data_IF_430460944259
#
_entry.id   IF_430460944259
#
_cell.length_a   1.000
_cell.length_b   1.000
_cell.length_c   1.000
_cell.angle_alpha   90.00
_cell.angle_beta   90.00
_cell.angle_gamma   90.00
#
_symmetry.space_group_name_H-M   'P 1'
#
loop_
_entity.id
_entity.type
_entity.pdbx_description
1 polymer ?
#
# COMPACT_ATOMS: atom_id res chain seq x y z
N UNK A 1 16.18 -25.93 9.82
CA UNK A 1 16.07 -24.22 9.26
C UNK A 1 15.62 -23.95 10.61
N UNK A 2 16.29 -22.84 11.23
CA UNK A 2 15.70 -22.18 12.35
C UNK A 2 14.61 -21.16 11.61
N UNK A 3 13.21 -21.49 12.54
CA UNK A 3 12.14 -20.80 12.21
C UNK A 3 12.27 -19.27 13.05
N UNK A 4 12.34 -18.30 12.08
CA UNK A 4 12.75 -16.65 12.62
C UNK A 4 11.71 -16.33 13.86
N UNK A 5 11.80 -16.25 15.17
CA UNK A 5 10.96 -16.02 16.07
C UNK A 5 10.42 -14.63 15.57
N UNK A 6 8.36 -15.19 15.92
CA UNK A 6 7.57 -14.08 15.36
C UNK A 6 7.65 -12.87 16.42
N UNK A 7 7.26 -11.43 16.08
CA UNK A 7 7.40 -10.61 17.03
C UNK A 7 5.92 -9.95 17.14
N UNK A 8 5.85 -9.40 18.01
CA UNK A 8 4.29 -8.84 18.12
C UNK A 8 4.67 -7.06 18.63
N UNK A 9 3.56 -6.10 17.91
CA UNK A 9 3.92 -5.10 18.61
C UNK A 9 2.12 -4.77 18.28
N UNK A 10 1.96 -3.61 19.43
CA UNK A 10 0.45 -3.24 20.06
C UNK A 10 0.20 -2.42 18.82
N UNK A 11 -0.96 -2.36 18.03
CA UNK A 11 -1.35 -1.25 16.85
C UNK A 11 -1.71 -0.09 18.11
N UNK A 12 -1.67 1.15 17.01
CA UNK A 12 -1.80 2.71 17.57
C UNK A 12 -3.78 2.72 17.58
N UNK A 13 -4.00 1.99 17.92
CA UNK A 13 -5.59 2.06 18.01
C UNK A 13 -6.33 2.07 19.35
N UNK A 14 -6.38 2.87 20.48
CA UNK A 14 -7.01 3.28 21.61
C UNK A 14 -8.53 2.21 21.60
N UNK A 15 -9.13 2.07 20.64
CA UNK A 15 -10.32 1.71 21.02
C UNK A 15 -10.12 0.02 20.70
N UNK A 16 -9.19 -0.40 20.25
CA UNK A 16 -9.26 -2.12 19.61
C UNK A 16 -7.57 -2.65 20.57
N UNK A 17 -7.73 -3.51 20.70
CA UNK A 17 -6.59 -4.42 21.38
C UNK A 17 -6.17 -5.20 19.95
N UNK A 18 -5.58 -4.73 19.08
CA UNK A 18 -5.18 -5.42 18.03
C UNK A 18 -3.60 -5.23 18.11
N UNK A 19 -2.89 -6.69 17.96
CA UNK A 19 -1.11 -7.22 18.02
C UNK A 19 -0.97 -7.15 16.54
N UNK A 20 -0.37 -6.27 15.77
CA UNK A 20 0.54 -6.91 14.90
C UNK A 20 2.02 -7.47 14.72
N UNK A 21 1.75 -8.80 14.17
CA UNK A 21 2.55 -9.85 14.12
C UNK A 21 3.78 -9.55 12.60
N UNK A 22 4.95 -9.75 13.42
CA UNK A 22 6.15 -9.49 12.77
C UNK A 22 6.86 -11.08 12.31
N UNK A 23 7.44 -11.01 11.22
CA UNK A 23 8.23 -11.94 10.90
C UNK A 23 9.41 -11.26 10.34
N UNK A 24 10.48 -11.06 11.54
CA UNK A 24 11.89 -10.23 11.47
C UNK A 24 11.25 -8.71 11.34
N UNK A 25 11.25 -8.01 10.06
CA UNK A 25 10.80 -6.87 10.26
C UNK A 25 9.81 -6.62 8.99
N UNK A 26 9.13 -8.01 8.87
CA UNK A 26 7.61 -7.62 7.84
C UNK A 26 6.47 -8.03 8.87
N UNK A 27 5.49 -6.70 8.61
CA UNK A 27 4.56 -7.19 9.48
C UNK A 27 3.36 -8.31 8.53
N UNK A 28 3.60 -9.44 8.63
CA UNK A 28 3.42 -10.47 8.54
C UNK A 28 1.92 -10.76 8.23
N UNK A 29 0.86 -10.34 9.56
CA UNK A 29 -0.54 -10.44 9.77
C UNK A 29 -1.09 -9.51 11.04
N UNK A 30 -2.13 -9.54 11.48
CA UNK A 30 -2.83 -9.68 13.12
C UNK A 30 -3.25 -10.33 13.77
N UNK A 31 -3.21 -10.36 15.11
CA UNK A 31 -4.38 -11.03 15.97
C UNK A 31 -4.73 -10.15 16.90
N UNK A 32 -6.32 -9.91 16.96
CA UNK A 32 -6.77 -9.00 17.59
C UNK A 32 -8.44 -8.98 18.72
N UNK A 33 -9.10 -8.56 18.93
CA UNK A 33 -9.90 -8.31 19.84
C UNK A 33 -11.12 -7.94 18.42
N UNK A 34 -12.22 -9.31 18.48
CA UNK A 34 -13.86 -8.99 17.38
C UNK A 34 -14.27 -8.03 17.94
N UNK A 35 -15.00 -6.83 17.15
CA UNK A 35 -15.74 -6.20 17.82
C UNK A 35 -17.12 -6.30 17.71
N UNK A 36 -18.15 -5.67 18.13
CA UNK A 36 -19.27 -6.15 17.83
C UNK A 36 -19.65 -7.79 18.18
N UNK A 37 -19.16 -8.59 19.01
CA UNK A 37 -19.62 -10.23 18.88
C UNK A 37 -20.47 -10.46 20.17
N UNK A 38 -21.31 -11.09 20.20
CA UNK A 38 -21.52 -11.61 21.74
C UNK A 38 -20.80 -11.92 22.70
N UNK A 39 -20.67 -11.99 23.83
CA UNK A 39 -19.36 -12.24 25.12
C UNK A 39 -19.21 -14.04 25.21
N UNK A 40 -20.25 -14.66 24.39
CA UNK A 40 -19.69 -16.00 24.41
C UNK A 40 -19.66 -16.75 22.99
N UNK A 41 -19.51 -15.88 22.20
CA UNK A 41 -18.62 -16.00 20.47
C UNK A 41 -17.44 -16.18 21.19
N UNK A 42 -16.33 -16.35 19.75
CA UNK A 42 -14.51 -16.81 19.81
C UNK A 42 -14.75 -15.22 19.79
N UNK A 43 -13.69 -14.72 21.01
CA UNK A 43 -13.71 -12.98 21.06
C UNK A 43 -12.45 -12.54 20.20
N UNK A 44 -11.69 -13.59 19.70
CA UNK A 44 -10.29 -13.02 18.82
C UNK A 44 -10.25 -13.87 17.56
N UNK A 45 -9.69 -12.82 16.51
CA UNK A 45 -9.62 -12.60 14.92
C UNK A 45 -8.09 -12.88 14.33
N UNK A 46 -7.47 -13.77 14.20
CA UNK A 46 -6.15 -13.81 13.33
C UNK A 46 -6.23 -13.40 11.96
N UNK A 47 -5.52 -12.86 11.18
CA UNK A 47 -5.14 -12.96 9.67
C UNK A 47 -3.65 -13.14 9.47
N UNK A 48 -3.36 -13.87 8.41
CA UNK A 48 -1.91 -13.79 7.75
C UNK A 48 -2.45 -13.04 6.62
N UNK A 49 -1.57 -12.26 6.11
CA UNK A 49 -1.17 -11.65 4.72
C UNK A 49 -0.76 -10.30 4.93
N UNK A 50 0.25 -9.88 4.00
CA UNK A 50 0.84 -8.70 3.47
C UNK A 50 1.10 -8.44 2.25
N UNK A 51 0.87 -7.01 1.84
CA UNK A 51 0.20 -6.24 0.52
C UNK A 51 1.52 -5.18 0.90
N UNK A 52 2.19 -5.05 -0.65
CA UNK A 52 2.28 -5.77 -1.91
C UNK A 52 3.37 -7.36 -1.36
N UNK A 53 3.39 -8.13 -2.09
CA UNK A 53 3.98 -9.40 -2.43
C UNK A 53 3.35 -10.90 -2.17
N UNK A 54 2.24 -10.46 -1.56
CA UNK A 54 1.48 -11.90 -1.78
C UNK A 54 0.28 -11.58 -2.66
N UNK A 55 0.05 -13.22 -3.10
CA UNK A 55 -1.19 -13.30 -4.52
C UNK A 55 -2.25 -12.58 -3.67
N UNK A 56 -3.26 -12.03 -4.18
CA UNK A 56 -4.77 -12.07 -3.57
C UNK A 56 -5.31 -13.41 -3.72
N UNK A 57 -5.99 -13.56 -2.40
CA UNK A 57 -6.79 -14.78 -2.19
C UNK A 57 -5.88 -15.99 -1.44
N UNK A 58 -4.46 -15.72 -1.00
CA UNK A 58 -3.24 -16.61 -0.63
C UNK A 58 -3.15 -16.24 0.95
N UNK A 59 -3.87 -14.91 1.26
CA UNK A 59 -4.09 -14.78 2.98
C UNK A 59 -4.95 -16.20 3.26
N UNK A 60 -5.03 -15.84 4.82
CA UNK A 60 -5.57 -16.99 6.02
C UNK A 60 -6.39 -16.23 6.97
N UNK A 61 -7.57 -16.75 7.61
CA UNK A 61 -7.49 -16.35 9.15
C UNK A 61 -8.45 -17.23 9.69
N UNK A 62 -8.50 -17.03 10.94
CA UNK A 62 -9.40 -17.64 11.52
C UNK A 62 -10.18 -16.62 12.57
N UNK A 63 -10.96 -17.33 14.05
CA UNK A 63 -11.77 -16.78 14.71
C UNK A 63 -10.68 -17.89 16.19
N UNK A 64 -10.64 -17.76 17.17
CA UNK A 64 -10.69 -18.07 18.65
C UNK A 64 -11.52 -17.51 19.66
N UNK A 65 -11.41 -18.40 20.78
CA UNK A 65 -11.60 -18.22 22.12
C UNK A 65 -11.09 -17.19 22.96
N UNK A 66 -9.78 -17.20 22.67
CA UNK A 66 -8.64 -16.85 23.56
C UNK A 66 -7.34 -16.40 22.60
N UNK A 67 -6.72 -15.57 23.59
CA UNK A 67 -5.28 -15.00 22.04
C UNK A 67 -4.36 -15.87 22.18
N UNK A 68 -4.01 -17.00 23.13
CA UNK A 68 -3.06 -18.10 23.28
C UNK A 68 -4.09 -18.52 22.30
N UNK A 69 -4.96 -19.06 21.67
CA UNK A 69 -5.44 -20.11 20.62
C UNK A 69 -5.66 -19.44 19.28
N UNK A 70 -5.65 -17.90 19.48
CA UNK A 70 -5.57 -17.43 18.48
C UNK A 70 -4.19 -17.75 17.43
N UNK A 71 -3.13 -17.21 18.71
CA UNK A 71 -1.55 -16.95 18.57
C UNK A 71 -0.98 -18.57 17.94
N UNK A 72 -1.41 -19.55 18.94
CA UNK A 72 -1.13 -20.75 18.19
C UNK A 72 -1.30 -21.41 16.76
N UNK A 73 -2.82 -20.98 16.62
CA UNK A 73 -3.48 -21.37 14.89
C UNK A 73 -2.64 -20.53 14.17
N UNK A 74 -2.38 -18.74 14.55
CA UNK A 74 -1.52 -18.20 13.34
C UNK A 74 -0.46 -18.76 13.29
N UNK A 75 0.55 -19.50 14.13
CA UNK A 75 2.08 -19.82 14.21
C UNK A 75 1.88 -20.78 13.10
N UNK A 76 0.51 -21.95 13.64
CA UNK A 76 0.28 -23.15 12.63
C UNK A 76 0.45 -22.74 10.86
N UNK A 77 -0.88 -22.19 10.78
CA UNK A 77 -1.14 -21.52 9.62
C UNK A 77 0.55 -20.75 8.74
N UNK A 78 1.11 -19.94 9.62
CA UNK A 78 2.20 -19.24 9.12
C UNK A 78 3.60 -19.64 8.83
N UNK A 79 3.81 -20.96 9.38
CA UNK A 79 4.93 -22.44 9.07
C UNK A 79 4.39 -23.17 7.98
N UNK A 80 3.12 -23.13 7.20
CA UNK A 80 2.69 -23.50 6.49
C UNK A 80 2.75 -22.99 5.19
N UNK A 81 2.28 -21.74 5.00
CA UNK A 81 2.08 -20.59 4.44
C UNK A 81 3.41 -19.65 4.15
N UNK A 82 4.46 -19.89 4.97
CA UNK A 82 5.77 -19.18 4.97
C UNK A 82 6.87 -20.60 4.06
N UNK A 83 5.94 -21.49 3.74
CA UNK A 83 7.18 -22.10 3.08
C UNK A 83 6.62 -21.81 1.34
N UNK A 84 5.71 -21.45 0.85
CA UNK A 84 5.11 -21.08 -0.78
C UNK A 84 5.13 -19.64 -0.35
N UNK A 85 5.79 -18.68 -0.14
CA UNK A 85 5.92 -17.42 -0.36
C UNK A 85 7.30 -17.19 -0.69
N UNK A 86 7.68 -16.70 -1.80
CA UNK A 86 8.82 -16.51 -1.91
C UNK A 86 9.75 -15.20 -1.50
N UNK A 87 11.17 -15.37 -1.20
CA UNK A 87 11.88 -13.79 -0.72
C UNK A 87 11.69 -13.14 -1.17
N UNK A 88 11.40 -12.68 -2.62
CA UNK A 88 11.17 -11.48 -3.24
C UNK A 88 9.73 -10.55 -2.84
N UNK A 89 8.93 -11.58 -2.12
CA UNK A 89 7.92 -11.12 -1.63
C UNK A 89 7.66 -10.00 -0.78
N UNK A 90 8.81 -10.76 0.47
CA UNK A 90 9.31 -9.99 1.48
C UNK A 90 9.94 -8.39 1.01
N UNK A 91 10.80 -8.53 -0.35
CA UNK A 91 11.52 -7.61 -0.63
C UNK A 91 10.64 -6.78 -0.98
N UNK A 92 9.51 -7.40 -2.07
CA UNK A 92 8.54 -5.88 -2.22
C UNK A 92 7.90 -5.13 -1.33
N UNK A 93 7.41 -5.87 -0.11
CA UNK A 93 6.98 -5.08 1.13
C UNK A 93 7.56 -4.16 1.77
N UNK A 94 9.24 -4.46 1.91
CA UNK A 94 10.04 -3.42 2.44
C UNK A 94 10.02 -2.65 1.38
N UNK A 95 10.79 -2.47 0.33
CA UNK A 95 10.54 -1.38 -0.05
C UNK A 95 9.42 -0.65 -0.51
N UNK A 96 7.67 -1.08 -0.80
CA UNK A 96 6.65 -0.27 -0.30
C UNK A 96 6.56 0.52 1.15
N UNK A 97 7.38 -0.51 2.42
CA UNK A 97 7.25 0.31 3.01
C UNK A 97 8.14 1.36 3.39
N UNK A 98 9.56 1.48 2.98
CA UNK A 98 9.75 2.41 2.80
C UNK A 98 10.13 3.51 2.07
N UNK A 99 9.13 3.13 0.69
CA UNK A 99 8.59 3.99 -0.38
C UNK A 99 7.35 5.09 0.39
N UNK A 100 6.67 4.46 1.28
CA UNK A 100 5.62 5.10 2.53
C UNK A 100 6.41 5.55 3.53
N UNK A 101 7.25 5.52 3.87
CA UNK A 101 7.52 6.04 5.19
C UNK A 101 7.85 7.63 4.33
N UNK A 102 8.99 7.48 3.01
CA UNK A 102 9.89 8.59 2.24
C UNK A 102 8.45 9.22 1.73
N UNK A 103 7.26 8.86 1.54
CA UNK A 103 6.48 9.90 1.05
C UNK A 103 5.65 10.52 2.29
N UNK A 104 5.39 9.77 3.48
CA UNK A 104 4.73 10.32 4.73
C UNK A 104 6.13 11.79 5.08
N UNK A 105 7.36 11.12 5.25
CA UNK A 105 8.40 12.58 5.61
C UNK A 105 8.00 13.46 4.69
N UNK A 106 8.10 13.56 3.23
CA UNK A 106 7.71 14.20 2.26
C UNK A 106 6.63 15.57 2.81
N UNK A 107 5.73 14.52 3.15
CA UNK A 107 4.23 15.60 3.58
C UNK A 107 4.36 15.43 5.25
N UNK A 108 5.29 15.53 6.02
CA UNK A 108 5.54 15.72 7.01
C UNK A 108 5.92 16.77 7.21
N UNK A 109 7.24 17.63 6.13
CA UNK A 109 7.50 18.43 5.76
C UNK A 109 6.70 19.73 4.83
N UNK A 110 5.31 19.26 4.49
CA UNK A 110 4.60 19.95 3.98
C UNK A 110 5.25 20.33 2.51
N UNK A 111 6.01 19.21 1.96
CA UNK A 111 6.34 19.41 0.84
C UNK A 111 5.33 18.58 -0.24
N UNK A 112 4.77 18.73 -1.52
CA UNK A 112 4.04 18.10 -2.33
C UNK A 112 4.77 17.23 -3.56
N UNK A 113 4.06 15.83 -3.40
CA UNK A 113 4.68 14.86 -4.32
C UNK A 113 5.03 15.07 -5.36
N UNK A 114 5.57 14.65 -6.65
CA UNK A 114 6.15 14.69 -8.00
C UNK A 114 4.98 14.84 -8.57
N UNK A 115 4.17 13.60 -8.39
CA UNK A 115 3.03 13.39 -8.45
C UNK A 115 1.84 14.25 -8.77
N UNK A 116 1.63 15.60 -7.19
CA UNK A 116 0.83 16.08 -7.38
C UNK A 116 1.57 17.69 -7.49
N UNK A 117 2.87 17.71 -8.10
CA UNK A 117 3.26 19.04 -8.88
C UNK A 117 2.42 18.98 -10.29
N UNK A 118 1.79 19.87 -10.51
CA UNK A 118 0.52 19.33 -12.02
C UNK A 118 1.90 20.17 -12.80
N UNK A 119 2.26 19.15 -13.74
CA UNK A 119 3.42 19.44 -15.00
C UNK A 119 2.23 20.31 -15.64
N UNK A 120 3.55 21.47 -16.03
CA UNK A 120 3.40 22.31 -17.11
C UNK A 120 3.44 21.96 -18.50
N UNK A 121 3.86 20.34 -18.61
CA UNK A 121 4.34 20.07 -19.85
C UNK A 121 3.34 19.37 -20.59
N UNK A 122 3.04 19.84 -22.05
CA UNK A 122 2.12 20.05 -22.81
C UNK A 122 2.48 19.17 -24.19
N UNK A 123 2.09 18.12 -24.72
CA UNK A 123 2.26 17.57 -26.35
C UNK A 123 1.09 18.18 -27.05
N UNK A 124 2.38 19.08 -28.06
CA UNK A 124 1.78 19.59 -29.24
C UNK A 124 1.20 18.75 -30.17
N UNK A 125 0.20 18.75 -31.13
CA UNK A 125 -0.01 17.84 -32.30
C UNK A 125 1.02 17.44 -33.34
N UNK A 126 1.72 17.91 -33.06
CA UNK A 126 2.59 18.12 -34.18
C UNK A 126 4.31 17.10 -33.40
N UNK A 127 3.80 16.67 -31.85
CA UNK A 127 4.79 15.95 -31.65
C UNK A 127 5.54 16.17 -30.07
N UNK A 128 5.93 17.50 -30.43
CA UNK A 128 6.54 18.10 -29.53
C UNK A 128 6.30 18.59 -28.12
N UNK A 129 6.94 17.77 -26.97
CA UNK A 129 7.00 18.26 -25.79
C UNK A 129 7.18 19.79 -25.38
N UNK A 130 6.31 20.71 -24.25
CA UNK A 130 6.75 22.23 -24.30
C UNK A 130 6.18 22.26 -23.09
N UNK A 131 7.04 23.26 -21.98
CA UNK A 131 6.34 23.85 -21.06
C UNK A 131 5.57 25.40 -21.76
N UNK A 132 4.54 24.68 -21.06
CA UNK A 132 3.43 26.09 -21.67
C UNK A 132 3.09 27.12 -20.83
N UNK A 133 3.77 26.94 -20.05
CA UNK A 133 4.05 28.65 -18.84
C UNK A 133 5.37 29.01 -18.99
N UNK A 134 6.11 28.18 -20.47
CA UNK A 134 7.21 29.34 -20.70
C UNK A 134 7.02 29.88 -22.22
N UNK A 135 6.99 30.73 -22.29
CA UNK A 135 6.33 31.92 -23.67
C UNK A 135 7.26 31.52 -25.13
N UNK A 136 8.27 31.34 -24.68
CA UNK A 136 9.36 30.86 -26.15
C UNK A 136 9.19 29.69 -26.27
N UNK A 137 8.66 28.62 -25.82
CA UNK A 137 8.44 27.17 -25.95
C UNK A 137 6.59 27.14 -26.51
N UNK A 138 5.94 27.93 -26.08
CA UNK A 138 4.52 27.38 -26.13
C UNK A 138 4.11 28.21 -27.11
N UNK A 139 4.41 29.64 -27.41
CA UNK A 139 3.61 30.57 -28.62
C UNK A 139 4.01 29.87 -29.92
N UNK A 140 5.06 29.31 -30.54
CA UNK A 140 5.48 28.42 -31.52
C UNK A 140 4.34 27.38 -31.72
N UNK A 141 3.48 27.05 -30.77
CA UNK A 141 2.55 25.62 -30.96
C UNK A 141 1.33 26.10 -31.01
N UNK A 142 0.98 27.27 -30.22
CA UNK A 142 -0.78 28.20 -29.99
C UNK A 142 -1.30 27.74 -31.71
N UNK A 143 -0.82 28.10 -32.50
CA UNK A 143 -1.62 27.56 -33.87
C UNK A 143 -2.02 25.89 -34.36
N UNK A 144 -0.83 25.43 -33.96
CA UNK A 144 -1.44 23.60 -34.12
C UNK A 144 -2.57 23.37 -33.55
N UNK A 145 -2.56 23.82 -32.17
CA UNK A 145 -3.85 23.83 -31.42
C UNK A 145 -5.06 24.48 -31.89
N UNK A 146 -5.10 25.18 -32.08
CA UNK A 146 -6.25 26.26 -33.02
C UNK A 146 -6.02 25.54 -34.07
N UNK A 147 -5.50 24.86 -35.12
CA UNK A 147 -5.74 24.36 -36.30
C UNK A 147 -6.88 23.18 -35.78
N UNK A 148 -5.73 22.35 -35.16
CA UNK A 148 -7.02 21.14 -34.78
C UNK A 148 -7.89 21.14 -34.06
N UNK A 149 -8.45 22.29 -33.68
CA UNK A 149 -9.36 22.48 -32.57
C UNK A 149 -10.85 22.65 -33.86
N UNK A 150 -10.19 23.73 -34.83
CA UNK A 150 -10.94 23.92 -35.71
C UNK A 150 -11.31 22.39 -36.63
N UNK A 151 -10.17 21.58 -36.85
CA UNK A 151 -10.81 20.33 -37.55
C UNK A 151 -11.25 19.32 -36.75
N UNK A 152 -11.58 19.47 -35.63
CA UNK A 152 -12.43 18.47 -34.63
C UNK A 152 -14.23 19.57 -34.28
N UNK A 153 -14.34 20.77 -35.03
CA UNK A 153 -15.09 21.36 -35.17
C UNK A 153 -16.00 21.64 -33.68
N UNK A 154 -15.25 21.64 -32.65
CA UNK A 154 -15.25 22.12 -30.98
C UNK A 154 -14.78 23.94 -31.32
N UNK A 155 -15.33 24.34 -31.75
CA UNK A 155 -15.27 26.23 -31.52
C UNK A 155 -16.60 26.24 -30.23
N UNK A 156 -16.33 27.07 -29.10
CA UNK A 156 -17.07 27.61 -28.71
C UNK A 156 -17.62 28.60 -28.88
#
# INVERSE_FOLDING_TARGET
MIKPALTRRRSDNPHEETWHIYSGDVRIGTIGVRAGVPVHADQWAWSIGFYPGMEPGTWRSGIAATFEVARQAFEAAWSELRLTIPDAAFAEWRQDRDWRAEVAAKRARGEKLDSEIRSTLMRCVCGTTFDSWRPAESYPHRQHSYAAQAAIGTSR
#
